data_IF_134556433762
#
_entry.id   IF_134556433762
#
_cell.length_a   1.000
_cell.length_b   1.000
_cell.length_c   1.000
_cell.angle_alpha   90.00
_cell.angle_beta   90.00
_cell.angle_gamma   90.00
#
_symmetry.space_group_name_H-M   'P 1'
#
loop_
_entity.id
_entity.type
_entity.pdbx_description
1 polymer ?
#
# COMPACT_ATOMS: atom_id res chain seq x y z
N UNK A 1 19.59 -20.74 15.11
CA UNK A 1 18.88 -19.57 15.15
C UNK A 1 18.79 -19.17 16.73
N UNK A 2 20.01 -18.29 17.01
CA UNK A 2 20.53 -18.16 18.82
C UNK A 2 19.10 -17.13 19.23
N UNK A 3 18.79 -17.51 20.57
CA UNK A 3 18.20 -16.85 21.58
C UNK A 3 18.32 -15.40 21.69
N UNK A 4 19.54 -15.12 20.88
CA UNK A 4 19.41 -13.08 20.89
C UNK A 4 18.54 -12.72 19.69
N UNK A 5 18.01 -13.47 18.67
CA UNK A 5 17.46 -12.71 17.55
C UNK A 5 16.02 -11.94 17.95
N UNK A 6 15.50 -13.35 18.81
CA UNK A 6 14.10 -12.95 19.48
C UNK A 6 13.93 -11.93 20.90
N UNK A 7 15.12 -11.34 21.03
CA UNK A 7 15.21 -10.65 22.22
C UNK A 7 15.21 -8.90 21.18
N UNK A 8 15.40 -8.98 20.12
CA UNK A 8 15.85 -7.86 19.22
C UNK A 8 14.48 -6.74 19.30
N UNK A 9 13.18 -7.64 18.42
CA UNK A 9 12.54 -6.39 18.02
C UNK A 9 11.48 -5.96 19.24
N UNK A 10 11.87 -6.59 20.24
CA UNK A 10 11.14 -6.09 22.07
C UNK A 10 11.76 -5.03 21.98
N UNK A 11 13.24 -5.07 22.21
CA UNK A 11 14.13 -3.98 22.63
C UNK A 11 14.16 -3.08 21.51
N UNK A 12 14.06 -3.19 20.44
CA UNK A 12 14.09 -2.16 19.08
C UNK A 12 12.49 -1.25 19.12
N UNK A 13 11.74 -1.72 19.46
CA UNK A 13 10.17 -1.33 19.99
C UNK A 13 10.03 -0.56 20.49
N UNK A 14 10.72 -0.87 21.88
CA UNK A 14 11.27 -0.24 23.43
C UNK A 14 12.51 0.92 23.55
N UNK A 15 13.28 0.64 22.29
CA UNK A 15 14.00 2.20 22.20
C UNK A 15 13.37 2.95 21.10
N UNK A 16 12.84 2.21 20.02
CA UNK A 16 12.39 3.62 19.24
C UNK A 16 11.50 4.55 20.28
N UNK A 17 10.79 3.93 21.16
CA UNK A 17 9.93 4.62 22.26
C UNK A 17 10.23 5.19 22.52
N UNK A 18 11.58 4.93 23.32
CA UNK A 18 12.61 6.00 24.26
C UNK A 18 13.82 6.71 23.81
N UNK A 19 13.63 6.54 22.41
CA UNK A 19 15.08 7.98 22.40
C UNK A 19 14.27 9.23 22.56
N UNK A 20 15.45 9.46 23.60
CA UNK A 20 15.22 10.82 23.94
C UNK A 20 15.42 12.36 22.81
N UNK A 21 14.00 13.14 22.62
CA UNK A 21 13.97 14.52 22.45
C UNK A 21 15.13 15.25 22.14
N UNK A 22 16.29 15.00 20.85
CA UNK A 22 16.65 15.87 20.46
C UNK A 22 15.82 16.54 19.16
N UNK A 23 15.40 17.74 20.19
CA UNK A 23 14.64 18.72 18.77
C UNK A 23 15.37 18.96 17.57
N UNK A 24 15.05 17.98 16.77
CA UNK A 24 15.50 18.05 15.08
C UNK A 24 14.36 18.78 14.01
N UNK A 25 14.26 19.86 13.58
CA UNK A 25 12.98 20.01 13.05
C UNK A 25 13.17 19.66 11.81
N UNK A 26 12.67 19.23 10.09
CA UNK A 26 12.47 19.39 9.31
C UNK A 26 12.76 20.75 8.90
N UNK A 27 14.14 21.06 8.92
CA UNK A 27 14.50 22.10 8.39
C UNK A 27 15.71 22.75 7.52
N UNK A 28 15.96 21.30 7.10
CA UNK A 28 17.24 21.18 5.40
C UNK A 28 16.16 21.63 4.11
N UNK A 29 16.77 22.64 3.78
CA UNK A 29 16.33 23.43 2.32
C UNK A 29 17.02 21.90 1.45
N UNK A 30 16.28 21.60 0.74
CA UNK A 30 16.55 20.47 -0.40
C UNK A 30 16.70 20.99 -1.53
N UNK A 31 17.72 20.89 -2.78
CA UNK A 31 17.85 21.39 -4.03
C UNK A 31 16.71 20.87 -4.66
N UNK A 32 15.88 21.65 -5.48
CA UNK A 32 15.21 20.81 -6.48
C UNK A 32 16.02 20.11 -7.62
N UNK A 33 15.17 19.41 -8.03
CA UNK A 33 15.26 18.28 -8.60
C UNK A 33 15.73 18.48 -9.82
N UNK A 34 17.41 18.81 -10.70
CA UNK A 34 17.39 19.31 -11.48
C UNK A 34 17.18 18.26 -12.76
N UNK A 35 17.22 18.99 -14.33
CA UNK A 35 16.67 18.61 -15.13
C UNK A 35 18.31 18.30 -15.87
N UNK A 36 18.69 17.37 -16.46
CA UNK A 36 19.81 16.23 -16.74
C UNK A 36 20.09 17.46 -18.37
N UNK A 37 21.14 17.67 -18.86
CA UNK A 37 21.23 17.65 -19.82
C UNK A 37 21.13 16.85 -21.06
N UNK A 38 20.18 17.53 -21.76
CA UNK A 38 20.16 16.41 -23.12
C UNK A 38 21.28 15.51 -23.48
N UNK A 39 22.24 15.93 -24.11
CA UNK A 39 23.04 15.42 -24.74
C UNK A 39 23.63 14.63 -23.62
N UNK A 40 23.85 14.80 -22.34
CA UNK A 40 24.40 13.54 -21.26
C UNK A 40 23.27 12.42 -21.20
N UNK A 41 22.08 13.08 -21.40
CA UNK A 41 20.95 12.06 -20.96
C UNK A 41 21.02 10.68 -22.31
N UNK A 42 21.53 11.68 -23.29
CA UNK A 42 21.13 10.53 -24.79
C UNK A 42 22.51 9.97 -25.01
N UNK A 43 23.55 10.41 -24.33
CA UNK A 43 24.94 9.77 -24.32
C UNK A 43 25.06 8.42 -23.36
N UNK A 44 24.01 8.68 -22.52
CA UNK A 44 23.93 7.67 -20.99
C UNK A 44 23.11 6.44 -21.93
N UNK A 45 21.95 6.96 -22.54
CA UNK A 45 20.90 5.90 -22.67
C UNK A 45 21.77 5.09 -24.09
N UNK A 46 22.32 6.11 -25.14
CA UNK A 46 23.36 4.95 -26.28
C UNK A 46 24.08 4.08 -25.45
N UNK A 47 25.12 4.67 -24.24
CA UNK A 47 25.92 3.49 -23.57
C UNK A 47 25.74 2.66 -22.83
N UNK A 48 24.37 2.87 -22.29
CA UNK A 48 23.11 2.01 -21.50
C UNK A 48 22.93 0.38 -23.06
N UNK A 49 22.80 0.99 -24.07
CA UNK A 49 22.10 -0.25 -25.07
C UNK A 49 23.59 -0.81 -25.38
N UNK A 50 24.61 0.34 -25.31
CA UNK A 50 25.55 -0.74 -26.67
C UNK A 50 25.99 -2.04 -25.74
N UNK A 51 26.07 -1.39 -24.19
CA UNK A 51 26.12 -3.20 -22.81
C UNK A 51 25.05 -4.04 -23.11
N UNK A 52 24.33 -3.17 -23.94
CA UNK A 52 23.18 -4.85 -23.50
C UNK A 52 22.82 -5.39 -25.22
N UNK A 53 23.12 -4.91 -26.16
CA UNK A 53 23.05 -4.85 -27.51
C UNK A 53 23.92 -5.08 -28.41
N UNK A 54 25.51 -4.48 -27.66
CA UNK A 54 27.03 -4.67 -28.94
C UNK A 54 28.19 -4.02 -27.94
N UNK A 55 27.95 -5.39 -26.68
CA UNK A 55 29.01 -5.02 -25.93
C UNK A 55 30.51 -5.00 -26.18
N UNK A 56 30.56 -5.39 -27.45
CA UNK A 56 32.29 -5.72 -27.61
C UNK A 56 32.22 -4.75 -29.19
N UNK A 57 33.69 -4.80 -29.43
CA UNK A 57 34.29 -3.77 -30.61
C UNK A 57 34.18 -4.73 -31.68
N UNK A 58 33.91 -5.67 -31.77
CA UNK A 58 33.84 -6.65 -32.99
C UNK A 58 33.10 -7.81 -33.23
N UNK A 59 32.53 -8.40 -33.81
CA UNK A 59 32.42 -9.76 -33.91
C UNK A 59 32.59 -10.76 -33.53
N UNK A 60 33.98 -10.67 -33.62
CA UNK A 60 35.23 -11.98 -33.85
C UNK A 60 35.16 -11.94 -31.95
N UNK A 61 35.17 -10.90 -31.41
CA UNK A 61 36.00 -10.76 -29.50
C UNK A 61 34.48 -11.52 -29.09
N UNK A 62 33.59 -11.60 -29.57
CA UNK A 62 31.79 -11.78 -29.14
C UNK A 62 32.03 -13.67 -29.20
N UNK A 63 32.50 -14.27 -29.63
CA UNK A 63 32.85 -16.32 -29.77
C UNK A 63 33.53 -16.40 -28.95
N UNK A 64 34.69 -16.02 -28.24
CA UNK A 64 35.89 -16.12 -27.57
C UNK A 64 35.64 -15.61 -25.95
N UNK A 65 34.87 -14.49 -25.96
CA UNK A 65 34.31 -14.23 -24.36
C UNK A 65 32.79 -14.49 -23.62
N UNK A 66 31.84 -13.96 -24.47
CA UNK A 66 30.96 -15.06 -24.06
C UNK A 66 30.82 -16.55 -24.38
N UNK A 67 30.55 -17.65 -23.56
CA UNK A 67 30.53 -18.84 -23.33
C UNK A 67 29.09 -18.90 -24.32
N UNK A 68 28.63 -18.65 -25.83
CA UNK A 68 27.90 -18.14 -26.23
C UNK A 68 26.35 -19.09 -26.05
N UNK A 69 25.31 -18.55 -25.72
CA UNK A 69 23.85 -19.33 -25.72
C UNK A 69 23.47 -17.80 -27.03
N UNK A 70 23.99 -17.48 -27.75
CA UNK A 70 23.62 -16.54 -28.81
C UNK A 70 23.78 -17.13 -30.16
N UNK A 71 23.38 -17.14 -31.16
CA UNK A 71 23.93 -17.50 -32.77
C UNK A 71 24.48 -16.21 -33.56
N UNK A 72 25.21 -16.41 -34.30
CA UNK A 72 25.69 -15.28 -35.27
C UNK A 72 24.04 -14.41 -35.67
N UNK A 73 23.68 -14.55 -36.01
CA UNK A 73 22.15 -13.92 -36.91
C UNK A 73 21.50 -13.30 -35.31
N UNK A 74 21.79 -13.90 -34.10
CA UNK A 74 21.25 -13.02 -33.13
C UNK A 74 22.11 -11.22 -32.73
N UNK A 75 23.31 -12.22 -32.93
CA UNK A 75 24.20 -10.90 -32.92
C UNK A 75 24.20 -9.54 -33.48
N UNK A 76 24.66 -10.30 -35.18
CA UNK A 76 23.83 -9.16 -36.14
C UNK A 76 23.04 -8.34 -36.26
N UNK A 77 21.42 -9.07 -35.78
CA UNK A 77 20.85 -8.24 -35.67
C UNK A 77 20.37 -7.28 -34.43
N UNK A 78 21.35 -7.39 -33.05
CA UNK A 78 21.46 -6.94 -31.76
C UNK A 78 22.05 -5.47 -32.31
N UNK A 79 23.54 -5.42 -33.52
CA UNK A 79 24.16 -4.74 -33.95
C UNK A 79 23.31 -3.81 -34.49
N UNK A 80 22.09 -4.21 -35.62
CA UNK A 80 21.63 -3.47 -36.55
C UNK A 80 20.31 -2.94 -35.71
N UNK A 81 19.88 -3.36 -34.69
CA UNK A 81 19.40 -2.28 -33.72
C UNK A 81 19.62 -1.47 -32.92
N UNK A 82 21.37 -1.49 -32.79
CA UNK A 82 21.89 -0.42 -31.92
C UNK A 82 22.08 0.75 -33.08
N UNK A 83 22.59 0.38 -34.27
CA UNK A 83 22.83 1.23 -35.09
C UNK A 83 21.30 2.09 -35.62
N UNK A 84 20.46 1.24 -35.79
CA UNK A 84 19.58 2.34 -35.74
C UNK A 84 18.92 2.92 -34.74
N UNK A 85 19.05 2.64 -34.04
CA UNK A 85 18.75 3.36 -32.35
C UNK A 85 19.69 4.62 -32.18
N UNK A 86 20.95 4.28 -32.75
CA UNK A 86 22.11 5.53 -32.61
C UNK A 86 21.50 6.60 -33.49
N UNK A 87 21.19 6.50 -35.19
CA UNK A 87 20.84 6.83 -35.94
C UNK A 87 19.12 7.82 -35.57
N UNK A 88 18.10 7.31 -34.70
CA UNK A 88 16.96 7.91 -34.27
C UNK A 88 17.40 8.73 -33.27
N UNK A 89 18.32 8.98 -32.38
CA UNK A 89 19.10 9.35 -31.59
C UNK A 89 19.48 10.56 -32.10
N UNK A 90 20.29 10.36 -33.19
CA UNK A 90 20.62 12.14 -33.88
C UNK A 90 19.50 12.97 -34.30
N UNK A 91 18.76 12.13 -34.93
CA UNK A 91 17.27 12.78 -35.62
C UNK A 91 16.77 13.12 -34.43
N UNK A 92 16.37 12.92 -33.59
CA UNK A 92 16.19 13.66 -31.97
C UNK A 92 16.37 14.68 -31.56
N UNK A 93 17.97 14.31 -31.90
CA UNK A 93 19.04 15.43 -31.12
C UNK A 93 18.83 17.03 -32.03
N UNK A 94 18.81 16.58 -33.50
CA UNK A 94 18.17 17.70 -34.24
C UNK A 94 16.81 18.63 -34.75
N UNK A 95 16.24 17.55 -34.14
CA UNK A 95 14.82 17.85 -34.61
C UNK A 95 14.05 18.14 -33.23
N UNK A 96 13.14 17.48 -32.73
CA UNK A 96 12.35 17.09 -31.56
C UNK A 96 12.96 17.85 -30.07
N UNK A 97 14.48 17.37 -29.57
CA UNK A 97 14.27 17.08 -28.71
C UNK A 97 15.26 18.13 -27.74
N UNK A 98 15.69 19.50 -28.64
CA UNK A 98 15.54 20.70 -28.28
C UNK A 98 14.27 21.12 -27.35
N UNK A 99 13.67 21.42 -28.87
CA UNK A 99 12.41 21.76 -27.86
C UNK A 99 11.35 21.18 -26.89
N UNK A 100 11.48 20.09 -26.69
CA UNK A 100 11.07 19.13 -25.49
C UNK A 100 12.01 19.44 -24.49
N UNK A 101 13.26 19.41 -24.68
CA UNK A 101 14.23 20.02 -23.47
C UNK A 101 14.04 21.29 -22.75
N UNK A 102 13.57 22.35 -23.98
CA UNK A 102 13.68 23.63 -23.35
C UNK A 102 12.19 23.67 -22.65
N UNK A 103 10.88 23.19 -23.24
CA UNK A 103 10.01 22.57 -22.47
C UNK A 103 9.46 22.06 -21.22
N UNK A 104 10.47 21.05 -20.84
CA UNK A 104 10.99 20.74 -19.59
C UNK A 104 11.36 21.39 -19.00
N UNK A 105 12.74 21.98 -19.17
CA UNK A 105 13.27 23.05 -18.46
C UNK A 105 12.12 23.95 -17.68
N UNK A 106 10.95 24.63 -18.50
CA UNK A 106 10.10 25.77 -18.41
C UNK A 106 9.32 25.20 -17.10
N UNK A 107 8.49 24.14 -17.66
CA UNK A 107 7.69 23.66 -16.68
C UNK A 107 8.43 23.23 -14.98
N UNK A 108 9.66 22.59 -15.30
CA UNK A 108 10.67 22.23 -14.34
C UNK A 108 10.61 23.71 -13.08
N UNK A 109 10.92 24.95 -13.58
CA UNK A 109 11.10 26.04 -13.32
C UNK A 109 9.32 26.39 -12.37
N UNK A 110 8.39 26.42 -12.64
CA UNK A 110 6.95 25.94 -11.75
C UNK A 110 6.82 25.28 -11.09
N UNK A 111 7.67 24.16 -10.88
CA UNK A 111 7.15 23.20 -10.30
C UNK A 111 8.01 22.84 -8.84
N UNK A 112 7.95 22.40 -7.99
CA UNK A 112 8.61 21.92 -6.67
C UNK A 112 9.97 20.70 -7.04
N UNK A 113 8.82 19.89 -7.97
CA UNK A 113 9.57 18.40 -8.12
C UNK A 113 8.65 18.16 -9.45
N UNK A 114 9.72 18.22 -10.76
CA UNK A 114 9.40 18.01 -12.02
C UNK A 114 8.63 16.78 -12.39
N UNK A 115 8.90 15.83 -12.04
CA UNK A 115 9.33 14.41 -12.01
C UNK A 115 8.31 14.00 -11.26
N UNK A 116 7.58 14.32 -10.02
CA UNK A 116 6.90 13.25 -9.05
C UNK A 116 5.13 13.49 -9.91
N UNK A 117 4.82 14.17 -10.60
CA UNK A 117 3.44 13.89 -11.10
C UNK A 117 3.67 12.58 -12.20
N UNK A 118 4.73 13.05 -12.97
CA UNK A 118 4.37 11.51 -14.22
C UNK A 118 5.19 10.59 -13.56
N UNK A 119 5.66 10.57 -12.96
CA UNK A 119 6.22 9.25 -12.51
C UNK A 119 4.97 8.51 -11.40
N UNK A 120 4.64 8.93 -10.24
CA UNK A 120 3.56 8.91 -9.84
C UNK A 120 2.06 8.16 -10.43
N UNK A 121 1.93 9.14 -11.77
CA UNK A 121 0.78 8.96 -12.80
C UNK A 121 1.35 7.56 -13.49
N UNK A 122 1.95 7.68 -14.45
CA UNK A 122 2.61 6.94 -15.74
C UNK A 122 3.21 5.58 -14.76
N UNK A 123 3.63 5.49 -13.39
CA UNK A 123 4.27 4.18 -12.81
C UNK A 123 3.45 3.64 -12.03
N UNK A 124 2.75 4.13 -11.07
CA UNK A 124 1.92 3.37 -10.62
C UNK A 124 0.57 3.90 -10.36
N UNK A 125 -0.38 5.08 -10.86
CA UNK A 125 -1.95 5.20 -10.78
C UNK A 125 -2.47 4.46 -12.17
N UNK A 126 -1.82 4.85 -13.21
CA UNK A 126 -2.20 4.79 -14.05
C UNK A 126 -1.86 2.94 -14.96
N UNK A 127 -1.06 2.21 -14.14
CA UNK A 127 -0.65 0.59 -14.22
C UNK A 127 -2.42 -0.15 -13.93
N UNK A 128 -2.87 -1.13 -14.56
CA UNK A 128 -4.39 -1.39 -14.67
C UNK A 128 -3.61 -2.97 -13.51
N UNK A 129 -2.21 -3.65 -13.74
CA UNK A 129 -1.94 -4.58 -12.91
C UNK A 129 -2.54 -4.68 -11.88
N UNK A 130 -2.87 -5.94 -11.28
CA UNK A 130 -3.01 -6.18 -9.83
C UNK A 130 -2.06 -5.37 -8.67
N UNK A 131 -2.37 -5.32 -7.91
CA UNK A 131 -1.04 -4.39 -7.09
C UNK A 131 -0.69 -5.52 -5.80
N UNK A 132 -0.84 -6.75 -5.46
CA UNK A 132 0.31 -7.58 -4.75
C UNK A 132 0.76 -8.25 -6.06
N UNK A 133 2.04 -8.71 -5.52
CA UNK A 133 3.31 -9.14 -6.40
C UNK A 133 3.74 -8.24 -7.53
N UNK A 134 3.34 -7.04 -8.11
CA UNK A 134 3.45 -6.47 -9.05
C UNK A 134 3.88 -5.20 -8.60
N UNK A 135 3.32 -4.38 -7.45
CA UNK A 135 3.60 -2.72 -7.21
C UNK A 135 3.87 -2.89 -5.46
N UNK A 136 2.94 -3.42 -4.76
CA UNK A 136 3.42 -3.56 -3.35
C UNK A 136 4.20 -4.29 -2.94
N UNK A 137 5.58 -3.98 -2.18
CA UNK A 137 6.50 -4.47 -1.56
C UNK A 137 6.50 -4.89 -0.36
N UNK A 138 6.88 -5.61 0.64
CA UNK A 138 6.95 -6.20 1.53
C UNK A 138 8.14 -6.07 2.23
N UNK A 139 8.65 -5.80 3.41
CA UNK A 139 9.60 -5.99 4.44
C UNK A 139 9.25 -7.34 5.38
N UNK A 140 10.42 -8.04 6.11
CA UNK A 140 10.29 -9.02 7.25
C UNK A 140 10.74 -8.54 8.34
N UNK A 141 9.63 -8.82 9.25
CA UNK A 141 10.13 -8.36 10.37
C UNK A 141 11.23 -9.77 11.22
N UNK A 142 12.03 -9.43 11.81
CA UNK A 142 13.01 -10.62 12.55
C UNK A 142 11.63 -11.80 13.14
N UNK A 143 11.99 -13.16 12.86
CA UNK A 143 10.47 -14.01 13.13
C UNK A 143 10.53 -14.33 14.36
N UNK A 144 9.14 -14.12 15.30
CA UNK A 144 8.89 -14.00 16.38
C UNK A 144 8.16 -15.72 17.11
N UNK A 145 8.46 -15.79 17.95
CA UNK A 145 8.31 -17.57 18.20
C UNK A 145 6.96 -17.19 19.09
N UNK A 146 5.99 -17.33 19.60
CA UNK A 146 5.04 -17.20 20.72
C UNK A 146 4.32 -18.57 21.04
N UNK A 147 4.30 -18.51 22.18
CA UNK A 147 3.70 -20.11 22.69
C UNK A 147 2.35 -20.21 22.92
N UNK A 148 1.64 -18.62 23.34
CA UNK A 148 0.52 -18.76 23.46
C UNK A 148 0.10 -17.38 22.26
N UNK A 149 -1.55 -17.31 22.69
CA UNK A 149 -2.19 -16.61 21.56
C UNK A 149 -1.92 -14.84 22.77
N UNK A 150 -1.93 -15.33 23.85
CA UNK A 150 -1.86 -13.75 24.61
C UNK A 150 -0.28 -13.29 24.37
N UNK A 151 0.55 -14.27 24.34
CA UNK A 151 1.59 -13.66 23.35
C UNK A 151 2.00 -12.50 22.11
N UNK A 152 1.23 -13.40 21.73
CA UNK A 152 1.27 -13.51 19.86
C UNK A 152 0.35 -11.79 19.61
N UNK A 153 0.15 -11.87 20.73
CA UNK A 153 -1.59 -10.44 20.84
C UNK A 153 -0.97 -9.68 21.68
N UNK A 154 -0.29 -9.65 22.45
CA UNK A 154 0.70 -8.78 23.04
C UNK A 154 1.84 -7.97 22.52
N UNK A 155 2.15 -8.84 21.63
CA UNK A 155 3.31 -8.13 21.16
C UNK A 155 2.41 -7.47 19.47
N UNK A 156 1.53 -8.10 19.07
CA UNK A 156 0.59 -7.25 17.97
C UNK A 156 0.14 -5.99 18.71
N UNK A 157 -0.20 -6.05 19.95
CA UNK A 157 -0.95 -4.36 20.75
C UNK A 157 0.53 -3.61 20.50
N UNK A 158 1.90 -4.24 20.72
CA UNK A 158 3.21 -3.13 21.11
C UNK A 158 3.56 -2.84 19.36
N UNK A 159 3.34 -3.65 18.68
CA UNK A 159 3.61 -2.55 17.10
C UNK A 159 2.26 -1.49 16.84
N UNK A 160 1.46 -2.28 17.18
CA UNK A 160 0.20 -0.77 17.07
C UNK A 160 0.49 0.57 18.12
N UNK A 161 0.88 0.64 19.06
CA UNK A 161 1.94 1.38 20.09
C UNK A 161 2.41 2.16 19.27
N UNK A 162 3.60 1.57 19.02
CA UNK A 162 4.72 1.91 18.22
C UNK A 162 4.51 2.56 17.18
N UNK A 163 3.74 2.77 16.17
CA UNK A 163 3.22 2.74 15.22
C UNK A 163 2.35 3.90 15.14
N UNK A 164 1.27 4.07 16.28
CA UNK A 164 0.60 5.73 16.49
C UNK A 164 1.53 6.59 17.30
N UNK A 165 2.74 6.03 18.24
CA UNK A 165 3.78 6.78 18.37
C UNK A 165 4.48 7.21 17.29
N UNK A 166 4.76 6.85 16.39
CA UNK A 166 5.36 7.09 15.25
C UNK A 166 4.69 7.95 14.34
N UNK A 167 3.38 8.08 14.03
CA UNK A 167 2.40 9.00 13.72
C UNK A 167 2.62 10.12 14.44
N UNK A 168 2.35 9.94 15.61
CA UNK A 168 2.44 11.22 16.44
C UNK A 168 3.80 12.10 16.13
N UNK A 169 4.87 11.76 16.19
CA UNK A 169 6.35 11.98 15.53
C UNK A 169 6.22 12.78 14.37
N UNK A 170 5.72 11.61 13.27
CA UNK A 170 5.58 12.74 12.10
C UNK A 170 4.29 13.45 12.08
N UNK A 171 3.39 13.84 12.53
CA UNK A 171 2.49 15.13 12.63
C UNK A 171 3.24 15.73 13.47
N UNK A 172 3.95 16.31 14.50
CA UNK A 172 4.80 16.79 15.13
C UNK A 172 6.15 17.19 14.32
N UNK A 173 6.13 17.00 13.44
CA UNK A 173 7.42 17.09 12.57
C UNK A 173 9.01 16.32 13.47
N UNK A 174 8.52 15.86 14.31
CA UNK A 174 9.57 15.26 15.36
C UNK A 174 10.85 14.44 15.10
N UNK A 175 10.49 13.69 13.89
CA UNK A 175 11.40 12.33 13.26
C UNK A 175 12.69 13.25 12.91
N UNK A 176 13.78 12.17 13.38
CA UNK A 176 15.30 12.59 13.11
C UNK A 176 15.17 12.95 11.35
N UNK A 177 16.07 13.96 10.90
CA UNK A 177 16.23 13.98 9.52
C UNK A 177 17.14 12.75 9.09
N UNK A 178 16.57 12.05 7.95
CA UNK A 178 17.22 11.25 7.27
C UNK A 178 18.39 11.91 6.26
N UNK A 179 19.84 10.82 6.18
CA UNK A 179 20.61 11.11 5.14
C UNK A 179 21.09 10.19 4.55
N UNK A 180 21.42 10.53 3.50
CA UNK A 180 22.46 9.47 2.66
C UNK A 180 23.44 8.54 2.77
N UNK A 181 23.58 7.34 2.70
CA UNK A 181 24.27 6.55 3.00
C UNK A 181 25.35 5.75 2.29
N UNK A 182 24.64 6.59 0.99
CA UNK A 182 25.95 5.59 -0.75
C UNK A 182 25.88 7.23 -1.09
N UNK A 183 26.02 7.38 -2.29
CA UNK A 183 26.50 8.25 -3.11
C UNK A 183 25.99 9.94 -3.10
N UNK A 184 25.45 9.80 -1.66
CA UNK A 184 25.25 11.23 -1.29
C UNK A 184 25.16 11.49 0.27
N UNK A 185 26.38 10.50 0.55
CA UNK A 185 27.31 10.63 2.13
C UNK A 185 26.55 12.04 2.95
N UNK A 186 25.66 11.61 3.91
CA UNK A 186 25.79 13.10 5.03
C UNK A 186 24.87 14.12 4.38
N UNK A 187 24.30 14.02 3.13
CA UNK A 187 23.25 15.10 2.75
C UNK A 187 21.83 14.69 2.86
N UNK A 188 21.01 15.44 3.61
CA UNK A 188 20.16 15.41 3.98
C UNK A 188 18.90 15.13 2.58
N UNK A 189 17.93 13.83 3.13
CA UNK A 189 17.28 13.30 2.35
C UNK A 189 15.46 14.22 2.52
N UNK A 190 15.16 13.92 1.21
CA UNK A 190 13.07 14.87 1.72
C UNK A 190 12.51 13.87 2.95
N UNK A 191 12.02 14.16 3.22
CA UNK A 191 11.68 13.63 4.40
C UNK A 191 9.72 13.67 4.00
N UNK A 192 9.67 14.33 2.77
CA UNK A 192 7.82 14.66 2.53
C UNK A 192 7.03 12.87 2.26
N UNK A 193 7.90 12.00 2.27
CA UNK A 193 6.95 10.53 1.77
C UNK A 193 6.61 10.25 3.06
N UNK A 194 6.99 11.00 4.52
CA UNK A 194 6.52 9.91 5.82
C UNK A 194 5.16 10.87 5.72
N UNK A 195 4.46 11.98 5.34
CA UNK A 195 3.67 12.02 5.43
C UNK A 195 2.22 10.83 4.50
N UNK A 196 2.74 10.41 3.90
CA UNK A 196 2.12 8.97 3.30
C UNK A 196 2.15 7.85 3.80
N UNK A 197 2.84 8.08 4.89
CA UNK A 197 2.92 6.39 5.81
C UNK A 197 1.55 6.02 6.18
N UNK A 198 0.87 7.08 6.77
CA UNK A 198 -0.55 6.64 7.96
C UNK A 198 -2.01 7.84 6.55
N UNK A 199 -2.90 7.63 7.37
CA UNK A 199 -4.17 7.90 6.64
C UNK A 199 -4.12 7.72 4.84
N UNK A 200 -3.65 6.76 4.56
CA UNK A 200 -3.40 6.82 2.87
C UNK A 200 -3.66 5.91 2.53
N UNK A 201 -4.77 6.20 1.54
CA UNK A 201 -5.32 5.14 0.53
C UNK A 201 -5.41 4.84 -1.05
N UNK A 202 -5.15 4.33 -1.62
CA UNK A 202 -5.45 4.35 -3.17
C UNK A 202 -6.67 3.62 -3.62
N UNK A 203 -7.44 4.67 -4.21
CA UNK A 203 -8.64 4.56 -4.61
C UNK A 203 -8.89 3.82 -5.88
N UNK A 204 -9.29 2.79 -5.94
CA UNK A 204 -9.23 2.45 -7.83
C UNK A 204 -9.99 3.55 -8.39
N UNK A 205 -10.07 3.83 -9.89
CA UNK A 205 -10.94 4.36 -10.20
C UNK A 205 -10.39 3.70 -12.36
N UNK A 206 -11.83 3.89 -12.53
CA UNK A 206 -11.79 3.40 -14.21
C UNK A 206 -10.70 3.46 -15.02
N UNK A 207 -10.06 5.05 -14.79
CA UNK A 207 -9.42 5.71 -15.87
C UNK A 207 -7.72 5.72 -14.78
N UNK A 208 -7.64 6.47 -13.58
CA UNK A 208 -6.65 6.14 -13.73
C UNK A 208 -6.62 6.49 -11.62
N UNK A 209 -6.20 5.53 -11.37
CA UNK A 209 -6.27 5.24 -9.48
C UNK A 209 -5.76 6.65 -8.54
N UNK A 210 -6.45 7.21 -8.01
CA UNK A 210 -6.74 8.32 -7.10
C UNK A 210 -5.24 8.32 -5.68
N UNK A 211 -5.11 8.81 -5.09
CA UNK A 211 -4.46 8.93 -3.71
C UNK A 211 -5.26 9.62 -3.01
N UNK A 212 -6.32 9.10 -1.98
CA UNK A 212 -7.25 9.82 -1.46
C UNK A 212 -6.21 10.72 -0.51
N UNK A 213 -6.64 12.44 -0.36
CA UNK A 213 -5.89 12.85 0.53
C UNK A 213 -6.07 12.73 2.28
N UNK A 214 -4.83 13.12 2.92
CA UNK A 214 -4.98 12.39 4.30
C UNK A 214 -6.03 13.31 5.02
N UNK A 215 -6.90 12.09 5.50
CA UNK A 215 -8.00 12.57 6.58
C UNK A 215 -6.83 12.96 8.41
N UNK A 216 -7.35 14.13 8.34
CA UNK A 216 -6.38 14.05 10.03
C UNK A 216 -7.20 13.72 10.88
N UNK A 217 -8.94 13.35 10.92
CA UNK A 217 -10.20 13.51 11.95
C UNK A 217 -9.89 11.64 12.44
N UNK A 218 -9.53 10.70 11.62
CA UNK A 218 -9.82 9.36 11.77
C UNK A 218 -8.82 9.09 13.08
N UNK A 219 -9.46 8.06 13.96
CA UNK A 219 -8.36 7.89 15.00
C UNK A 219 -8.72 6.36 15.39
N UNK A 220 -8.61 5.66 14.19
CA UNK A 220 -9.14 4.09 14.56
C UNK A 220 -8.35 3.35 13.85
N UNK A 221 -7.75 2.11 13.66
CA UNK A 221 -7.20 1.19 12.10
C UNK A 221 -7.98 0.31 12.08
N UNK A 222 -7.67 -0.19 11.40
CA UNK A 222 -8.55 -1.40 10.73
C UNK A 222 -8.18 -2.77 10.90
N UNK A 223 -8.46 -4.17 11.73
CA UNK A 223 -7.96 -4.99 11.93
C UNK A 223 -8.30 -6.25 10.89
N UNK A 224 -8.07 -6.98 9.91
CA UNK A 224 -8.46 -7.90 9.04
C UNK A 224 -8.06 -9.22 9.85
N UNK A 225 -8.88 -9.68 10.30
CA UNK A 225 -8.93 -11.47 11.07
C UNK A 225 -9.87 -12.38 10.78
N UNK A 226 -9.11 -13.51 10.11
CA UNK A 226 -9.75 -14.40 9.37
C UNK A 226 -11.18 -14.44 8.29
N UNK A 227 -10.88 -13.55 7.44
CA UNK A 227 -11.47 -13.17 6.35
C UNK A 227 -12.40 -11.82 6.73
N UNK A 228 -12.64 -11.32 8.04
CA UNK A 228 -13.36 -10.49 8.89
C UNK A 228 -12.24 -8.85 9.02
N UNK A 229 -13.42 -7.46 8.83
CA UNK A 229 -12.64 -6.50 8.98
C UNK A 229 -13.12 -5.87 10.47
N UNK A 230 -12.80 -5.45 11.31
CA UNK A 230 -12.74 -5.08 12.29
C UNK A 230 -12.35 -3.53 12.36
N UNK A 231 -13.20 -2.40 13.21
CA UNK A 231 -12.40 -1.41 13.80
C UNK A 231 -12.19 -1.55 15.19
N UNK A 232 -11.07 -1.56 15.29
CA UNK A 232 -9.90 -0.73 17.16
C UNK A 232 -10.08 0.63 16.76
N UNK A 233 -10.63 1.24 17.67
CA UNK A 233 -10.33 2.56 18.36
C UNK A 233 -9.37 2.94 18.97
N UNK A 234 -8.83 3.49 19.01
CA UNK A 234 -7.31 3.95 19.05
C UNK A 234 -7.56 5.29 20.35
N UNK A 235 -8.79 6.07 20.73
CA UNK A 235 -9.28 6.57 21.94
C UNK A 235 -9.32 7.79 21.49
N UNK A 236 -9.32 8.80 22.06
CA UNK A 236 -9.64 10.10 21.46
C UNK A 236 -8.70 10.91 20.79
N UNK A 237 -8.95 11.25 19.68
CA UNK A 237 -7.82 12.48 19.66
C UNK A 237 -7.00 13.19 19.93
N UNK A 238 -5.61 13.05 19.72
CA UNK A 238 -4.36 13.95 20.46
C UNK A 238 -5.27 15.65 20.13
N UNK A 239 -5.69 15.82 19.01
CA UNK A 239 -6.07 17.28 18.93
C UNK A 239 -7.34 17.98 19.11
N UNK A 240 -8.81 16.99 19.91
CA UNK A 240 -9.16 17.07 19.92
C UNK A 240 -9.17 17.86 21.92
N UNK A 241 -8.23 18.29 22.32
CA UNK A 241 -7.80 19.22 23.60
C UNK A 241 -5.68 19.47 22.93
N UNK A 242 -5.59 20.45 22.69
CA UNK A 242 -4.45 21.29 22.48
C UNK A 242 -3.85 21.49 23.79
N UNK A 243 -4.70 21.32 24.83
CA UNK A 243 -4.10 21.85 26.29
C UNK A 243 -3.77 21.08 27.16
N UNK A 244 -4.03 19.94 26.72
CA UNK A 244 -3.88 18.35 27.77
C UNK A 244 -2.31 18.11 27.75
N UNK A 245 -1.28 18.18 28.62
CA UNK A 245 -0.05 17.97 29.15
C UNK A 245 0.08 16.67 29.66
N UNK A 246 -1.33 16.03 29.91
CA UNK A 246 -1.40 14.76 30.68
C UNK A 246 -0.98 13.79 29.68
N UNK A 247 -0.15 13.10 29.95
CA UNK A 247 0.28 11.36 29.36
C UNK A 247 -0.31 10.26 30.02
N UNK A 248 -1.51 10.54 30.74
CA UNK A 248 -2.86 9.94 31.19
C UNK A 248 -3.84 9.34 30.36
N UNK A 249 -4.29 10.31 29.08
CA UNK A 249 -4.99 9.48 28.23
C UNK A 249 -4.36 9.44 26.89
N UNK A 250 -2.92 8.21 26.87
CA UNK A 250 -2.85 8.06 26.55
C UNK A 250 -3.40 6.36 25.53
N UNK A 251 -3.34 6.29 24.93
CA UNK A 251 -3.87 4.66 24.53
C UNK A 251 -3.00 3.64 25.30
N UNK A 252 -3.97 3.22 25.64
CA UNK A 252 -3.81 2.17 27.38
C UNK A 252 -3.52 0.76 26.33
N UNK A 253 -2.53 0.36 26.28
CA UNK A 253 -2.12 -0.96 26.10
C UNK A 253 -2.54 -1.86 26.46
N UNK A 254 -3.21 -1.83 27.45
CA UNK A 254 -4.45 -2.70 27.94
C UNK A 254 -5.65 -2.67 27.23
N UNK A 255 -6.29 -1.22 26.99
CA UNK A 255 -7.43 -1.64 25.80
C UNK A 255 -7.32 -1.67 24.65
N UNK A 256 -5.82 -1.45 24.00
CA UNK A 256 -5.62 -2.63 22.38
C UNK A 256 -6.02 -3.81 22.88
N UNK A 257 -5.41 -3.78 23.82
CA UNK A 257 -5.01 -5.29 23.89
C UNK A 257 -6.40 -6.05 24.23
N UNK A 258 -6.80 -5.64 25.06
CA UNK A 258 -8.57 -6.14 25.01
C UNK A 258 -9.67 -6.14 23.85
N UNK A 259 -9.45 -5.08 23.15
CA UNK A 259 -10.16 -4.66 21.90
C UNK A 259 -9.48 -5.86 20.99
N UNK A 260 -7.98 -6.22 20.86
CA UNK A 260 -7.09 -7.35 20.14
C UNK A 260 -7.70 -8.23 20.45
N UNK A 261 -7.91 -9.18 21.75
CA UNK A 261 -8.23 -9.97 22.46
C UNK A 261 -10.07 -10.39 21.81
N UNK A 262 -10.75 -9.18 21.96
CA UNK A 262 -12.19 -8.80 21.65
C UNK A 262 -12.14 -10.20 20.18
N UNK A 263 -11.53 -9.21 19.11
CA UNK A 263 -11.62 -9.40 17.66
C UNK A 263 -10.90 -10.65 17.58
N UNK A 264 -9.57 -11.57 18.43
CA UNK A 264 -9.49 -12.51 17.83
C UNK A 264 -10.50 -13.67 18.43
N UNK A 265 -11.18 -13.68 19.31
CA UNK A 265 -12.07 -15.00 20.29
C UNK A 265 -13.68 -14.62 18.89
N UNK A 266 -13.76 -13.37 18.60
CA UNK A 266 -15.18 -13.02 17.55
C UNK A 266 -14.54 -13.68 16.36
N UNK A 267 -13.24 -13.35 15.76
CA UNK A 267 -13.15 -13.94 14.85
C UNK A 267 -13.10 -15.06 14.06
N UNK A 268 -12.28 -16.06 15.21
CA UNK A 268 -12.10 -17.22 15.04
C UNK A 268 -13.33 -18.68 15.29
N UNK A 269 -14.34 -17.27 16.41
CA UNK A 269 -15.38 -18.15 16.65
C UNK A 269 -16.38 -17.98 15.55
N UNK A 270 -16.58 -17.12 14.59
CA UNK A 270 -16.87 -16.71 13.22
C UNK A 270 -16.41 -18.12 12.07
N UNK A 271 -15.66 -18.04 11.74
CA UNK A 271 -14.80 -18.80 11.26
C UNK A 271 -14.89 -20.29 11.50
N UNK A 272 -15.03 -20.92 12.51
CA UNK A 272 -15.41 -21.65 12.86
C UNK A 272 -16.68 -22.84 12.65
N UNK A 273 -18.08 -21.75 12.65
CA UNK A 273 -19.27 -21.76 12.34
C UNK A 273 -19.59 -21.84 10.71
N UNK A 274 -18.44 -20.70 10.08
CA UNK A 274 -18.80 -20.94 8.45
C UNK A 274 -18.49 -22.18 8.31
N UNK A 275 -16.60 -22.65 8.52
CA UNK A 275 -16.31 -24.30 8.48
C UNK A 275 -17.24 -25.31 8.86
N UNK A 276 -18.15 -25.81 10.17
CA UNK A 276 -19.13 -26.34 10.10
C UNK A 276 -20.25 -26.30 9.70
N UNK A 277 -20.94 -25.08 9.05
CA UNK A 277 -22.13 -24.93 8.02
C UNK A 277 -21.47 -26.07 6.77
N UNK A 278 -20.47 -25.15 6.65
CA UNK A 278 -19.44 -25.92 4.83
C UNK A 278 -19.61 -27.12 4.97
N UNK A 279 -19.48 -28.11 6.07
CA UNK A 279 -18.84 -29.63 6.04
C UNK A 279 -20.40 -30.48 6.10
N UNK A 280 -21.70 -29.37 7.31
CA UNK A 280 -23.05 -30.40 7.29
C UNK A 280 -23.78 -29.91 6.34
N UNK A 281 -23.67 -30.09 5.09
CA UNK A 281 -24.29 -30.14 3.66
C UNK A 281 -24.50 -31.11 3.01
N UNK A 282 -23.38 -32.12 3.46
CA UNK A 282 -23.05 -33.38 2.78
C UNK A 282 -23.62 -34.74 3.44
N UNK A 283 -24.43 -35.08 4.02
CA UNK A 283 -24.91 -36.02 4.40
C UNK A 283 -26.32 -36.11 4.56
N UNK A 284 -27.33 -36.11 4.12
CA UNK A 284 -28.86 -36.56 4.09
C UNK A 284 -29.39 -37.20 2.78
N UNK A 285 -28.98 -39.00 3.24
CA UNK A 285 -29.71 -40.09 2.37
C UNK A 285 -31.47 -39.41 2.38
N UNK A 286 -32.78 -39.61 1.21
CA UNK A 286 -33.78 -40.06 1.44
C UNK A 286 -34.64 -38.90 2.39
N UNK A 287 -35.51 -37.94 1.78
CA UNK A 287 -36.85 -37.32 2.22
C UNK A 287 -37.69 -36.63 1.57
N UNK A 288 -38.28 -37.02 0.37
CA UNK A 288 -39.50 -36.22 -0.28
C UNK A 288 -39.69 -35.19 0.41
N UNK A 289 -39.44 -33.98 0.25
CA UNK A 289 -40.64 -32.78 0.99
C UNK A 289 -39.87 -31.51 0.47
N UNK A 290 -40.84 -31.10 -0.49
CA UNK A 290 -40.62 -29.36 -0.96
C UNK A 290 -39.96 -28.23 0.49
N UNK A 291 -39.18 -28.70 0.98
CA UNK A 291 -38.58 -27.44 1.44
C UNK A 291 -37.43 -26.77 0.95
N UNK A 292 -37.35 -25.31 0.94
CA UNK A 292 -36.54 -24.37 0.46
C UNK A 292 -35.58 -24.32 1.30
N UNK A 293 -34.41 -24.76 0.54
CA UNK A 293 -33.10 -24.77 1.13
C UNK A 293 -32.67 -22.99 0.94
N UNK A 294 -32.62 -22.58 2.13
CA UNK A 294 -32.13 -21.25 2.54
C UNK A 294 -30.67 -21.70 2.15
N UNK A 295 -30.16 -21.47 0.97
CA UNK A 295 -28.68 -21.31 1.02
C UNK A 295 -27.93 -20.65 1.69
N UNK A 296 -26.78 -21.31 2.59
CA UNK A 296 -25.86 -20.67 3.34
C UNK A 296 -25.08 -19.68 2.95
N UNK A 297 -25.59 -18.19 2.97
CA UNK A 297 -24.57 -17.35 2.33
C UNK A 297 -23.39 -17.24 2.89
N UNK A 298 -22.10 -18.02 1.85
CA UNK A 298 -20.95 -18.25 2.64
C UNK A 298 -20.56 -16.09 2.35
N UNK A 299 -19.51 -16.13 3.78
CA UNK A 299 -19.38 -14.45 3.69
C UNK A 299 -18.32 -13.79 2.79
N UNK A 300 -18.86 -12.94 2.12
CA UNK A 300 -18.22 -12.73 0.92
C UNK A 300 -16.48 -12.17 1.14
N UNK A 301 -15.06 -12.71 0.47
CA UNK A 301 -14.06 -12.52 0.76
C UNK A 301 -14.13 -11.11 -0.13
N UNK A 302 -14.39 -9.67 0.68
CA UNK A 302 -14.18 -8.59 0.32
C UNK A 302 -12.87 -8.22 -0.12
N UNK A 303 -11.92 -8.32 1.10
CA UNK A 303 -10.56 -8.26 1.26
C UNK A 303 -9.91 -8.31 -0.42
N UNK A 304 -10.29 -9.52 -0.87
CA UNK A 304 -9.84 -10.63 -2.02
C UNK A 304 -10.02 -9.45 -3.39
N UNK A 305 -10.90 -8.73 -3.26
CA UNK A 305 -11.54 -7.93 -4.26
C UNK A 305 -10.43 -6.57 -4.42
N UNK A 306 -9.86 -6.55 -3.71
CA UNK A 306 -8.21 -5.49 -3.36
C UNK A 306 -7.04 -6.50 -4.41
N UNK A 307 -7.15 -7.32 -4.60
CA UNK A 307 -5.91 -8.15 -5.39
C UNK A 307 -6.65 -8.37 -6.81
N UNK A 308 -7.10 -7.81 -7.27
CA UNK A 308 -7.87 -7.47 -9.04
C UNK A 308 -7.71 -6.76 -9.80
N UNK A 309 -7.37 -7.09 -10.45
CA UNK A 309 -6.90 -6.14 -11.51
C UNK A 309 -7.48 -4.86 -11.58
N UNK A 310 -6.92 -3.42 -11.45
CA UNK A 310 -7.19 -2.07 -11.25
C UNK A 310 -9.33 -1.66 -11.54
N UNK A 311 -8.99 -2.00 -13.14
CA UNK A 311 -10.16 -1.64 -13.36
C UNK A 311 -11.38 -2.03 -13.30
N UNK A 312 -10.64 -3.58 -12.89
CA UNK A 312 -11.79 -4.48 -12.59
C UNK A 312 -12.32 -4.08 -11.09
N UNK A 313 -11.28 -3.77 -10.05
CA UNK A 313 -11.48 -3.45 -8.43
C UNK A 313 -12.66 -2.22 -9.12
N UNK A 314 -12.22 -1.10 -9.61
CA UNK A 314 -12.53 -0.25 -9.70
C UNK A 314 -14.58 0.05 -9.70
N UNK A 315 -14.60 -1.56 -10.59
CA UNK A 315 -15.91 -1.23 -11.08
C UNK A 315 -16.83 -2.12 -9.88
N UNK A 316 -15.94 -2.97 -8.99
CA UNK A 316 -16.53 -3.92 -8.03
C UNK A 316 -16.98 -2.96 -7.15
N UNK A 317 -15.70 -1.73 -6.77
CA UNK A 317 -15.43 -1.23 -5.95
C UNK A 317 -16.85 0.32 -5.50
N UNK A 318 -17.01 0.56 -6.88
CA UNK A 318 -18.07 1.24 -7.64
C UNK A 318 -19.46 0.86 -7.22
N UNK A 319 -19.65 -0.57 -7.27
CA UNK A 319 -21.12 -1.42 -6.94
C UNK A 319 -21.47 -1.61 -5.78
N UNK A 320 -20.06 -1.75 -5.05
CA UNK A 320 -20.08 -2.03 -3.50
C UNK A 320 -20.23 -0.75 -2.76
N UNK A 321 -20.28 0.44 -3.36
CA UNK A 321 -20.63 1.77 -2.89
C UNK A 321 -22.23 2.44 -3.12
N UNK A 322 -22.75 1.58 -4.03
CA UNK A 322 -23.94 1.60 -4.63
C UNK A 322 -25.19 0.80 -4.06
N UNK A 323 -25.12 -0.68 -4.05
CA UNK A 323 -26.12 -1.51 -3.09
C UNK A 323 -26.48 -0.89 -2.13
N UNK A 324 -27.60 -0.55 -1.99
CA UNK A 324 -28.77 -0.17 -1.02
C UNK A 324 -29.08 -1.42 -0.54
N UNK A 325 -29.54 -1.26 0.25
CA UNK A 325 -29.94 -2.46 0.92
C UNK A 325 -31.59 -3.20 0.71
N UNK A 326 -32.08 -2.46 -0.38
CA UNK A 326 -33.96 -2.20 -0.27
C UNK A 326 -33.74 -2.74 -1.77
N UNK A 327 -32.90 -2.85 -2.99
CA UNK A 327 -33.10 -2.45 -4.53
C UNK A 327 -33.21 -3.59 -4.46
N UNK A 328 -34.00 -4.95 -4.23
CA UNK A 328 -33.80 -6.32 -4.90
C UNK A 328 -35.41 -5.81 -5.97
N UNK A 329 -35.60 -5.36 -6.91
CA UNK A 329 -36.57 -5.37 -8.14
C UNK A 329 -35.55 -5.41 -9.15
N UNK A 330 -35.80 -6.46 -10.10
CA UNK A 330 -35.98 -6.61 -11.83
C UNK A 330 -34.44 -6.46 -12.40
N UNK A 331 -33.59 -7.90 -12.28
CA UNK A 331 -32.88 -8.68 -13.69
C UNK A 331 -31.64 -9.09 -13.44
N UNK A 332 -31.70 -10.29 -12.75
CA UNK A 332 -30.21 -11.21 -13.75
C UNK A 332 -29.21 -11.70 -12.86
N UNK A 333 -28.74 -12.42 -11.94
CA UNK A 333 -28.22 -13.28 -12.07
C UNK A 333 -26.58 -12.39 -10.36
N UNK A 334 -27.54 -12.69 -10.02
CA UNK A 334 -26.16 -11.91 -8.26
C UNK A 334 -26.62 -12.09 -7.11
N UNK A 335 -25.67 -12.73 -6.65
CA UNK A 335 -26.52 -12.82 -4.61
C UNK A 335 -26.26 -12.28 -3.68
N UNK A 336 -27.12 -11.42 -3.27
CA UNK A 336 -27.27 -10.65 -2.11
C UNK A 336 -26.14 -10.56 -0.76
N UNK A 337 -25.50 -9.27 -0.81
CA UNK A 337 -25.18 -8.90 0.35
C UNK A 337 -26.12 -8.16 1.01
N UNK A 338 -25.78 -8.27 2.51
CA UNK A 338 -26.53 -7.67 3.20
C UNK A 338 -27.20 -8.16 4.93
N UNK A 339 -26.60 -7.61 5.54
CA UNK A 339 -26.93 -7.96 7.01
C UNK A 339 -25.39 -8.24 7.80
N UNK A 340 -24.66 -7.90 8.46
CA UNK A 340 -25.14 -7.16 9.99
C UNK A 340 -24.05 -6.13 10.35
N UNK A 341 -24.36 -5.29 10.83
CA UNK A 341 -24.27 -4.38 12.28
C UNK A 341 -25.39 -3.60 12.74
N UNK A 342 -25.56 -4.16 13.88
CA UNK A 342 -26.80 -3.82 14.57
C UNK A 342 -25.97 -2.28 15.54
N UNK A 343 -26.24 -1.55 15.49
CA UNK A 343 -26.36 -0.41 16.88
C UNK A 343 -27.56 0.47 16.74
N UNK A 344 -28.34 0.31 18.07
CA UNK A 344 -29.23 1.16 18.46
C UNK A 344 -29.05 2.76 18.50
N UNK A 345 -29.77 3.15 18.10
CA UNK A 345 -30.92 4.06 18.38
C UNK A 345 -31.87 5.13 17.32
N UNK A 346 -32.69 5.24 17.38
CA UNK A 346 -34.13 5.63 16.94
C UNK A 346 -34.16 7.11 16.72
N UNK A 347 -33.99 7.58 15.21
CA UNK A 347 -34.43 8.95 14.56
C UNK A 347 -34.33 8.92 13.49
N UNK A 348 -35.29 9.46 12.38
CA UNK A 348 -35.43 8.89 10.96
C UNK A 348 -34.32 9.99 10.05
N UNK A 349 -33.58 9.54 9.72
CA UNK A 349 -32.38 10.00 8.44
C UNK A 349 -32.44 8.51 7.51
N UNK A 350 -32.41 8.87 6.48
CA UNK A 350 -32.62 8.05 5.18
C UNK A 350 -30.68 7.10 5.98
N UNK A 351 -30.86 5.84 6.37
CA UNK A 351 -29.86 5.17 6.60
C UNK A 351 -28.65 5.25 5.59
N UNK A 352 -27.40 5.36 5.77
CA UNK A 352 -26.59 5.51 4.86
C UNK A 352 -26.51 3.65 4.33
N UNK A 353 -26.02 3.67 3.02
CA UNK A 353 -26.24 2.36 2.65
C UNK A 353 -24.34 1.75 3.32
N UNK A 354 -24.58 0.33 4.13
CA UNK A 354 -23.68 -0.15 5.40
C UNK A 354 -22.10 -0.80 4.55
N UNK A 355 -22.73 -0.41 3.26
CA UNK A 355 -21.46 -0.89 2.71
C UNK A 355 -20.75 0.02 2.34
N UNK A 356 -21.16 1.24 2.05
CA UNK A 356 -19.84 2.90 1.82
C UNK A 356 -19.34 3.02 3.01
N UNK A 357 -20.56 3.05 4.26
CA UNK A 357 -19.56 3.42 5.33
C UNK A 357 -18.70 2.53 5.73
N UNK A 358 -19.10 1.32 5.08
CA UNK A 358 -17.81 0.28 5.92
C UNK A 358 -16.49 0.72 5.14
N UNK A 359 -16.81 0.78 3.52
CA UNK A 359 -15.66 1.24 2.74
C UNK A 359 -14.93 2.74 3.38
N UNK A 360 -15.44 3.70 3.81
CA UNK A 360 -15.33 4.82 4.18
C UNK A 360 -14.02 4.64 5.64
N UNK A 361 -14.61 3.47 6.33
CA UNK A 361 -14.13 3.58 7.11
C UNK A 361 -12.48 2.46 7.29
N UNK A 362 -12.00 2.14 5.87
CA UNK A 362 -11.46 1.11 5.11
C UNK A 362 -10.48 2.16 4.94
N UNK A 363 -10.91 3.15 3.98
CA UNK A 363 -10.37 4.09 3.55
C UNK A 363 -9.56 5.54 4.30
N UNK A 364 -10.38 5.68 5.45
CA UNK A 364 -10.24 6.32 6.23
C UNK A 364 -8.82 6.20 7.21
N UNK A 365 -9.17 4.66 7.75
CA UNK A 365 -8.22 4.30 8.76
C UNK A 365 -6.79 4.93 9.02
N UNK A 366 -5.88 4.79 9.71
CA UNK A 366 -4.49 5.17 10.16
C UNK A 366 -3.63 3.96 9.32
N UNK A 367 -4.04 2.63 9.63
CA UNK A 367 -3.53 1.69 8.90
C UNK A 367 -4.63 0.31 8.77
N UNK A 368 -4.23 -0.93 8.36
CA UNK A 368 -4.49 -2.12 7.93
C UNK A 368 -3.93 -3.17 9.03
#
# INVERSE_FOLDING_TARGET
MSAKESTDLHRLVRAMCSVDLVESQWTQELPRLPVPDLWLTVSRYLASLKAVLAPTSSLDEMFHQIGCQLTRDQIESNWRQFERTDQLVKQFMLNEGPELQRDLKEYANKCQNWATEFWLQDMYLSNPVPLPVNSNPFFLFPRQRFATSNEMLMFATRIIQFSVDFKFRIDQQALRQDFGSGHGKGKALCMETYKNFFHSYRMPHEDMDRLLPQSRRSNHIVVASCNQFYILRLGQDPLDNPYRRDTSSQLNEASIYEQLLRIYRVSREHARREQQQSAGGGTGSGGSGRGSVSGTKRLARVGLLTTENRKQWARLHKQLSHCSPTDNSAGGGGGELGSQLKTNSSSGASSPNTNTESLRLIEDCLFV
#
